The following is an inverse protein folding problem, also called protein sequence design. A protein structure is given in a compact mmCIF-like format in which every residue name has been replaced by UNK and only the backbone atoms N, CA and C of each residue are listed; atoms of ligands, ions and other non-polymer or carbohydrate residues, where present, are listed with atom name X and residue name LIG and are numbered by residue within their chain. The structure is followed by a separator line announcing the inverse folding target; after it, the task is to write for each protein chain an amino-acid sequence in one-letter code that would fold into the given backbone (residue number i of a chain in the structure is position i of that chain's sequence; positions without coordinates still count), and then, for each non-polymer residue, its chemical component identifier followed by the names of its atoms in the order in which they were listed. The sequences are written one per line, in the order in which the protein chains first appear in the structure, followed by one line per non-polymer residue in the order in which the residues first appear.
data_IF_457319014362
#
_entry.id   IF_457319014362
#
_cell.length_a   1.000
_cell.length_b   1.000
_cell.length_c   1.000
_cell.angle_alpha   90.00
_cell.angle_beta   90.00
_cell.angle_gamma   90.00
#
_symmetry.space_group_name_H-M   'P 1'
#
loop_
_entity.id
_entity.type
_entity.pdbx_description
1 polymer ?
#
# COMPACT_ATOMS: atom_id res chain seq x y z
N UNK A 1 -7.02 23.31 3.18
CA UNK A 1 -7.54 22.45 4.00
C UNK A 1 -6.82 20.93 3.67
N UNK A 2 -6.34 20.16 4.78
CA UNK A 2 -6.10 18.86 4.52
C UNK A 2 -7.37 18.07 3.88
N UNK A 3 -7.71 17.25 3.03
CA UNK A 3 -8.94 16.38 2.83
C UNK A 3 -9.46 16.03 3.78
N UNK A 4 -10.73 15.72 4.32
CA UNK A 4 -10.56 15.04 5.07
C UNK A 4 -10.44 13.61 4.60
N UNK A 5 -9.59 12.78 5.92
CA UNK A 5 -9.31 11.95 5.62
C UNK A 5 -10.38 10.62 6.71
N UNK A 6 -12.30 10.51 6.21
CA UNK A 6 -12.56 9.89 6.73
C UNK A 6 -12.28 8.39 6.83
N UNK A 7 -11.84 7.96 5.83
CA UNK A 7 -11.62 6.03 6.45
C UNK A 7 -10.19 6.21 6.77
N UNK A 8 -9.43 7.10 7.71
CA UNK A 8 -8.29 6.92 8.16
C UNK A 8 -7.24 6.35 7.86
N UNK A 9 -7.01 6.29 6.44
CA UNK A 9 -6.18 6.14 5.57
C UNK A 9 -4.54 6.30 5.87
N UNK A 10 -3.48 5.83 6.27
CA UNK A 10 -2.33 6.23 6.97
C UNK A 10 -1.18 5.66 5.28
N UNK A 11 -0.75 6.49 5.14
CA UNK A 11 0.50 5.50 4.25
C UNK A 11 2.13 6.46 4.09
N UNK A 12 2.56 5.45 4.26
CA UNK A 12 4.25 5.35 5.16
C UNK A 12 5.13 5.01 3.25
N UNK A 13 6.28 5.86 3.47
CA UNK A 13 7.35 5.50 2.20
C UNK A 13 8.39 5.16 2.90
N UNK A 14 8.74 3.83 2.58
CA UNK A 14 10.26 3.15 3.15
C UNK A 14 11.07 2.79 2.10
N UNK A 15 12.03 2.85 2.77
CA UNK A 15 13.53 3.07 1.73
C UNK A 15 14.04 1.09 1.55
N UNK A 16 13.59 0.30 0.71
CA UNK A 16 13.83 -1.09 1.11
C UNK A 16 15.28 -1.61 1.37
N UNK A 17 16.20 -0.34 0.58
CA UNK A 17 17.48 -0.87 0.78
C UNK A 17 17.77 -0.51 2.58
N UNK A 18 17.22 -0.10 3.19
CA UNK A 18 17.41 0.60 4.41
C UNK A 18 16.26 -0.24 5.25
N UNK A 19 15.47 -1.15 4.82
CA UNK A 19 14.90 -1.88 5.60
C UNK A 19 14.88 -3.48 4.94
N UNK A 20 15.93 -3.85 5.18
CA UNK A 20 16.04 -5.31 4.13
C UNK A 20 14.94 -6.47 4.64
N UNK A 21 14.71 -6.76 5.47
CA UNK A 21 14.21 -7.62 6.54
C UNK A 21 12.57 -7.16 6.31
N UNK A 22 12.52 -6.75 6.26
CA UNK A 22 10.95 -5.78 6.28
C UNK A 22 10.81 -5.97 4.45
N UNK A 23 11.67 -5.64 3.39
CA UNK A 23 11.71 -6.46 1.95
C UNK A 23 11.35 -7.65 1.97
N UNK A 24 12.45 -8.53 2.59
CA UNK A 24 12.49 -10.33 2.71
C UNK A 24 11.27 -10.51 2.98
N UNK A 25 10.33 -9.93 4.28
CA UNK A 25 9.10 -10.52 4.54
C UNK A 25 7.96 -10.08 3.60
N UNK A 26 7.93 -9.21 2.59
CA UNK A 26 7.19 -8.71 1.78
C UNK A 26 7.36 -8.78 0.26
N UNK A 27 8.21 -9.72 0.03
CA UNK A 27 8.85 -10.36 -0.68
C UNK A 27 8.91 -9.26 -2.05
N UNK A 28 9.68 -8.45 -1.70
CA UNK A 28 10.08 -7.22 -2.96
C UNK A 28 10.95 -7.27 -3.99
N UNK A 29 10.85 -7.51 -4.96
CA UNK A 29 10.96 -8.01 -6.07
C UNK A 29 11.39 -6.78 -6.91
N UNK A 30 10.59 -6.07 -6.89
CA UNK A 30 10.81 -4.34 -7.43
C UNK A 30 10.48 -3.51 -6.99
N UNK A 31 11.01 -2.29 -7.10
CA UNK A 31 11.00 -1.31 -6.39
C UNK A 31 10.07 -0.26 -7.88
N UNK A 32 8.68 0.63 -7.33
CA UNK A 32 8.28 0.68 -6.05
C UNK A 32 7.71 -0.08 -5.64
N UNK A 33 7.19 -1.12 -4.61
CA UNK A 33 6.35 -2.14 -4.41
C UNK A 33 5.39 -1.34 -3.00
N UNK A 34 4.16 -1.57 -3.34
CA UNK A 34 2.87 -1.01 -2.35
C UNK A 34 2.68 -2.19 -1.94
N UNK A 35 2.37 -2.07 -0.31
CA UNK A 35 1.91 -2.97 -0.05
C UNK A 35 -0.04 -2.07 1.00
N UNK A 36 -0.42 -2.97 1.22
CA UNK A 36 -1.91 -2.08 1.69
C UNK A 36 -3.05 -3.29 2.38
N UNK A 37 -2.63 -2.88 3.73
CA UNK A 37 -3.66 -3.38 5.05
C UNK A 37 -4.39 -3.17 5.42
N UNK A 38 -5.85 -3.41 6.11
CA UNK A 38 -7.02 -3.15 6.57
C UNK A 38 -6.68 -3.74 7.79
N UNK A 39 -6.86 -2.54 8.73
CA UNK A 39 -6.82 -2.92 9.87
C UNK A 39 -7.68 -3.60 10.67
N UNK A 40 -8.30 -5.15 11.11
CA UNK A 40 -8.95 -5.29 11.57
C UNK A 40 -10.16 -7.00 10.10
N UNK A 41 -9.20 -6.69 8.91
CA UNK A 41 -9.42 -7.65 8.39
C UNK A 41 -7.91 -8.26 8.03
N UNK A 42 -8.03 -9.54 7.79
CA UNK A 42 -6.97 -10.41 7.44
C UNK A 42 -6.48 -10.01 6.06
N UNK A 43 -6.65 -9.14 5.32
CA UNK A 43 -6.56 -8.42 4.21
C UNK A 43 -5.19 -7.85 3.65
N UNK A 44 -4.36 -8.41 3.01
CA UNK A 44 -3.45 -7.69 2.79
C UNK A 44 -3.18 -8.08 0.70
N UNK A 45 -3.23 -6.61 0.13
CA UNK A 45 -2.86 -6.65 -1.27
C UNK A 45 -1.53 -6.13 -1.43
N UNK A 46 -1.03 -6.18 -2.79
CA UNK A 46 0.15 -5.80 -3.48
C UNK A 46 0.45 -6.03 -4.44
N UNK A 47 1.38 -5.11 -5.13
CA UNK A 47 1.53 -4.87 -6.34
C UNK A 47 2.88 -4.13 -6.79
N UNK A 48 3.69 -4.26 -7.70
CA UNK A 48 5.25 -4.10 -8.30
C UNK A 48 4.93 -3.22 -9.32
N UNK A 49 5.71 -2.03 -8.99
CA UNK A 49 5.76 -0.98 -10.46
C UNK A 49 5.15 0.58 -10.22
N UNK A 50 5.83 1.34 -11.06
CA UNK A 50 4.75 2.35 -11.02
C UNK A 50 3.05 2.30 -11.55
N UNK A 51 2.58 2.76 -10.87
CA UNK A 51 1.20 3.06 -11.33
C UNK A 51 0.25 4.32 -11.48
N UNK A 52 -0.82 4.65 -12.46
CA UNK A 52 -0.85 5.77 -12.13
C UNK A 52 -1.55 5.78 -11.15
N UNK A 53 -2.40 7.00 -10.64
CA UNK A 53 -2.98 7.57 -9.62
C UNK A 53 -4.20 6.81 -9.34
N UNK A 54 -4.74 7.00 -10.47
CA UNK A 54 -6.08 6.39 -11.14
C UNK A 54 -6.38 4.90 -10.31
N UNK A 55 -5.20 4.07 -11.01
CA UNK A 55 -4.71 2.40 -10.40
C UNK A 55 -4.98 2.32 -9.22
N UNK A 56 -4.12 3.34 -8.82
CA UNK A 56 -3.93 2.55 -7.03
C UNK A 56 -5.31 3.27 -6.08
N UNK A 57 -5.98 4.66 -6.73
CA UNK A 57 -7.72 4.60 -5.69
C UNK A 57 -8.55 3.73 -6.26
N UNK A 58 -8.28 2.96 -7.50
CA UNK A 58 -9.66 1.77 -7.41
C UNK A 58 -9.17 0.63 -7.04
N UNK A 59 -7.90 0.29 -6.89
CA UNK A 59 -7.14 -1.18 -5.74
C UNK A 59 -7.28 -0.98 -4.53
N UNK A 60 -7.52 0.75 -3.80
CA UNK A 60 -8.03 1.00 -2.49
C UNK A 60 -9.17 0.99 -1.99
N UNK A 61 -9.99 1.64 -3.32
CA UNK A 61 -11.41 1.58 -3.23
C UNK A 61 -11.93 0.04 -2.96
N UNK A 62 -11.71 -0.57 -4.00
CA UNK A 62 -11.98 -2.30 -4.01
C UNK A 62 -11.38 -2.84 -2.55
N UNK A 63 -10.45 -2.73 -1.56
CA UNK A 63 -9.93 -3.22 -0.47
C UNK A 63 -10.63 -2.98 0.63
N UNK A 64 -11.28 -1.25 0.94
CA UNK A 64 -12.68 -0.44 1.77
C UNK A 64 -14.01 -0.45 1.64
N UNK A 65 -14.39 -1.07 0.17
CA UNK A 65 -15.97 -1.45 -0.11
C UNK A 65 -15.91 -2.85 -0.80
N UNK A 66 -15.67 -4.27 0.10
CA UNK A 66 -15.99 -5.34 -0.78
C UNK A 66 -17.47 -5.98 -1.40
#
# INVERSE_FOLDING_TARGET
MALANPARIRGESIEANEFAEWSEEEGVYAVPKTVMTVKDLSVKHSFEGALSEDHFIRQLKGLLEP
#
